data_IF_144919183529
#
_entry.id   IF_144919183529
#
_cell.length_a   1.000
_cell.length_b   1.000
_cell.length_c   1.000
_cell.angle_alpha   90.00
_cell.angle_beta   90.00
_cell.angle_gamma   90.00
#
_symmetry.space_group_name_H-M   'P 1'
#
loop_
_entity.id
_entity.type
_entity.pdbx_description
1 polymer ?
#
# COMPACT_ATOMS: atom_id res chain seq x y z
N UNK A 1 15.18 23.80 22.78
CA UNK A 1 13.89 22.95 22.20
C UNK A 1 14.64 21.68 21.47
N UNK A 2 15.42 21.51 21.51
CA UNK A 2 16.21 20.70 20.31
C UNK A 2 17.45 19.50 21.18
N UNK A 3 16.98 19.44 22.44
CA UNK A 3 18.74 18.99 23.14
C UNK A 3 17.85 17.40 23.61
N UNK A 4 16.58 17.32 23.75
CA UNK A 4 16.34 16.23 24.70
C UNK A 4 17.08 14.95 24.03
N UNK A 5 18.19 14.24 23.88
CA UNK A 5 18.41 13.22 23.06
C UNK A 5 17.68 12.06 24.04
N UNK A 6 17.11 12.23 25.11
CA UNK A 6 16.50 11.17 25.82
C UNK A 6 15.24 10.30 24.81
N UNK A 7 15.13 11.23 23.40
CA UNK A 7 13.55 10.51 22.80
C UNK A 7 14.00 10.28 21.11
N UNK A 8 15.75 10.30 20.98
CA UNK A 8 16.22 9.81 20.05
C UNK A 8 15.44 8.21 20.12
N UNK A 9 16.28 6.99 21.26
CA UNK A 9 15.46 5.95 20.71
C UNK A 9 13.50 5.71 20.56
N UNK A 10 13.32 5.90 21.39
CA UNK A 10 11.72 6.33 20.62
C UNK A 10 11.21 6.78 19.55
N UNK A 11 12.16 7.44 19.12
CA UNK A 11 11.77 8.40 17.37
C UNK A 11 12.34 7.15 16.76
N UNK A 12 13.58 5.95 16.75
CA UNK A 12 14.18 5.26 16.16
C UNK A 12 13.43 4.02 16.08
N UNK A 13 12.81 3.13 16.83
CA UNK A 13 11.96 2.53 16.84
C UNK A 13 10.27 2.60 16.02
N UNK A 14 10.00 4.18 16.26
CA UNK A 14 8.72 4.01 15.56
C UNK A 14 9.33 4.30 14.45
N UNK A 15 10.32 5.04 14.06
CA UNK A 15 10.46 5.19 12.28
C UNK A 15 10.53 3.57 11.85
N UNK A 16 11.37 2.87 12.79
CA UNK A 16 11.75 0.86 11.85
C UNK A 16 10.45 0.74 11.69
N UNK A 17 9.21 0.90 12.91
CA UNK A 17 7.92 0.21 12.51
C UNK A 17 7.22 0.65 11.75
N UNK A 18 7.49 2.20 11.37
CA UNK A 18 6.86 3.03 10.14
C UNK A 18 7.33 2.39 8.73
N UNK A 19 8.95 1.72 8.93
CA UNK A 19 9.43 1.49 7.76
C UNK A 19 9.09 0.41 7.49
N UNK A 20 8.53 -0.67 8.55
CA UNK A 20 7.41 -2.17 7.95
C UNK A 20 6.47 -1.82 7.65
N UNK A 21 5.46 -0.85 8.06
CA UNK A 21 4.46 -0.63 7.17
C UNK A 21 4.63 -0.03 6.05
N UNK A 22 5.65 0.78 5.27
CA UNK A 22 5.81 1.09 4.20
C UNK A 22 6.45 0.02 3.40
N UNK A 23 6.94 -0.59 4.04
CA UNK A 23 7.77 -1.99 3.20
C UNK A 23 6.68 -3.15 2.79
N UNK A 24 5.59 -3.11 3.83
CA UNK A 24 4.11 -3.68 3.38
C UNK A 24 3.59 -3.35 2.10
N UNK A 25 3.72 -2.38 2.18
CA UNK A 25 2.72 -1.54 1.08
C UNK A 25 3.34 -1.64 -0.08
N UNK A 26 4.53 -1.21 -0.30
CA UNK A 26 4.95 -1.57 -1.44
C UNK A 26 5.39 -2.76 -1.79
N UNK A 27 5.36 -3.47 -1.13
CA UNK A 27 5.77 -5.31 -1.23
C UNK A 27 4.27 -5.69 -1.79
N UNK A 28 3.17 -5.40 -1.18
CA UNK A 28 1.88 -5.32 -1.35
C UNK A 28 1.59 -4.41 -3.23
N UNK A 29 1.37 -3.46 -3.22
CA UNK A 29 1.58 -2.97 -4.35
C UNK A 29 2.26 -3.66 -5.62
N UNK A 30 3.54 -4.26 -5.32
CA UNK A 30 4.22 -4.77 -6.64
C UNK A 30 4.11 -5.90 -6.54
N UNK A 31 3.17 -6.59 -6.32
CA UNK A 31 2.99 -8.02 -5.75
C UNK A 31 1.82 -7.97 -7.01
N UNK A 32 0.61 -7.37 -6.53
CA UNK A 32 -0.32 -7.03 -7.32
C UNK A 32 -0.15 -6.74 -8.98
N UNK A 33 1.02 -6.21 -8.83
CA UNK A 33 1.03 -5.44 -10.80
C UNK A 33 1.94 -6.14 -11.11
N UNK A 34 2.87 -7.13 -10.32
CA UNK A 34 3.54 -8.22 -11.08
C UNK A 34 2.60 -9.63 -11.14
N UNK A 35 1.72 -9.90 -10.76
CA UNK A 35 0.69 -10.55 -10.60
C UNK A 35 0.04 -10.46 -12.12
N UNK A 36 -0.17 -9.03 -11.77
CA UNK A 36 -1.21 -8.84 -13.25
C UNK A 36 -0.26 -8.78 -14.68
N UNK A 37 0.76 -8.49 -14.32
CA UNK A 37 1.98 -8.52 -15.48
C UNK A 37 2.22 -10.00 -15.94
N UNK A 38 2.38 -11.02 -14.96
CA UNK A 38 2.61 -12.54 -15.47
C UNK A 38 0.98 -12.81 -15.91
N UNK A 39 -0.01 -12.57 -15.48
CA UNK A 39 -1.54 -13.01 -16.00
C UNK A 39 -1.66 -12.79 -17.27
N UNK A 40 -1.66 -11.43 -17.73
CA UNK A 40 -2.07 -11.21 -18.68
C UNK A 40 -0.96 -11.72 -20.17
N UNK A 41 -0.14 -12.09 -19.73
CA UNK A 41 0.50 -12.64 -21.45
C UNK A 41 0.18 -13.84 -21.31
N UNK A 42 -0.59 -14.69 -20.66
CA UNK A 42 -0.89 -16.22 -20.32
C UNK A 42 -2.57 -16.40 -20.76
N UNK A 43 -2.88 -15.32 -21.28
CA UNK A 43 -4.71 -15.40 -21.92
C UNK A 43 -5.20 -15.34 -20.72
N UNK A 44 -4.90 -16.14 -19.55
CA UNK A 44 -6.17 -16.51 -18.19
C UNK A 44 -6.98 -15.78 -18.17
N UNK A 45 -6.66 -14.14 -18.63
CA UNK A 45 -7.71 -13.02 -18.04
C UNK A 45 -8.37 -11.85 -18.72
N UNK A 46 -9.76 -12.28 -19.57
CA UNK A 46 -9.99 -11.19 -20.97
C UNK A 46 -9.52 -9.89 -20.40
N UNK A 47 -9.36 -9.02 -21.40
CA UNK A 47 -8.70 -7.64 -21.29
C UNK A 47 -9.76 -7.09 -20.43
N UNK A 48 -10.93 -6.99 -20.94
CA UNK A 48 -11.83 -6.20 -19.68
C UNK A 48 -11.90 -6.42 -18.23
N UNK A 49 -11.70 -7.88 -18.19
CA UNK A 49 -11.41 -8.33 -16.22
C UNK A 49 -10.14 -7.86 -15.97
N UNK A 50 -9.16 -7.72 -16.58
CA UNK A 50 -7.69 -7.02 -16.45
C UNK A 50 -7.69 -5.55 -16.25
N UNK A 51 -8.49 -4.88 -17.35
CA UNK A 51 -9.12 -3.42 -16.58
C UNK A 51 -9.73 -3.26 -15.89
N UNK A 52 -10.89 -4.28 -15.58
CA UNK A 52 -11.59 -4.07 -14.27
C UNK A 52 -11.03 -4.37 -13.23
N UNK A 53 -10.40 -5.23 -12.60
CA UNK A 53 -9.86 -5.20 -11.42
C UNK A 53 -8.74 -4.71 -11.33
N UNK A 54 -7.88 -4.67 -12.53
CA UNK A 54 -6.43 -3.63 -12.52
C UNK A 54 -6.83 -2.34 -11.94
N UNK A 55 -7.14 -1.53 -12.84
CA UNK A 55 -7.28 -0.49 -13.16
C UNK A 55 -8.67 0.30 -12.32
N UNK A 56 -9.54 -0.08 -12.30
CA UNK A 56 -11.02 0.49 -11.83
C UNK A 56 -11.13 0.23 -10.16
N UNK A 57 -10.58 -1.48 -10.14
CA UNK A 57 -10.49 -2.00 -9.29
C UNK A 57 -9.60 -1.49 -8.09
N UNK A 58 -8.59 -1.73 -8.41
CA UNK A 58 -7.40 -0.97 -7.56
C UNK A 58 -7.92 0.45 -6.75
N UNK A 59 -8.47 1.27 -7.99
CA UNK A 59 -8.63 2.56 -7.81
C UNK A 59 -9.79 2.42 -6.91
N UNK A 60 -10.77 2.09 -7.01
CA UNK A 60 -11.60 1.97 -6.10
C UNK A 60 -11.57 1.31 -4.74
N UNK A 61 -10.66 0.14 -4.58
CA UNK A 61 -10.41 -0.01 -3.19
C UNK A 61 -9.45 0.64 -2.82
N UNK A 62 -8.48 1.62 -3.32
CA UNK A 62 -7.54 2.37 -2.15
C UNK A 62 -8.61 3.43 -2.29
N UNK A 63 -9.52 4.19 -3.14
CA UNK A 63 -10.18 4.95 -2.69
C UNK A 63 -10.98 4.99 -0.79
N UNK A 64 -11.75 3.59 -1.31
CA UNK A 64 -12.47 2.93 -0.05
C UNK A 64 -12.17 2.77 0.79
N UNK A 65 -10.18 2.23 0.65
CA UNK A 65 -9.58 2.24 2.29
C UNK A 65 -9.57 3.42 2.79
N UNK A 66 -8.82 4.67 1.92
CA UNK A 66 -8.85 5.87 2.37
C UNK A 66 -10.09 6.56 2.92
N UNK A 67 -11.19 6.17 2.62
CA UNK A 67 -12.17 6.55 2.88
C UNK A 67 -12.27 5.77 4.52
N UNK A 68 -11.63 4.85 4.76
CA UNK A 68 -12.05 3.98 6.04
C UNK A 68 -10.75 5.04 7.08
N UNK A 69 -9.74 5.94 6.68
CA UNK A 69 -9.08 6.62 6.99
C UNK A 69 -9.61 8.17 7.82
N UNK A 70 -10.76 8.72 7.03
CA UNK A 70 -11.79 9.61 7.34
C UNK A 70 -12.82 9.52 8.48
N UNK A 71 -12.43 8.12 8.85
CA UNK A 71 -13.16 7.82 10.24
C UNK A 71 -12.80 7.38 11.34
N UNK A 72 -11.41 7.97 11.41
CA UNK A 72 -10.27 8.18 12.26
C UNK A 72 -10.11 9.82 12.69
N UNK A 73 -11.21 10.32 13.94
CA UNK A 73 -10.78 11.28 14.63
C UNK A 73 -9.85 11.02 15.29
N UNK A 74 -9.08 12.67 16.05
CA UNK A 74 -8.05 12.47 17.11
C UNK A 74 -8.93 12.19 18.24
#
# INVERSE_FOLDING_TARGET
>A
MGDDLSRLPYLYELSHDANGVIRQNIWVSLGAKAALAFAVPFGLVPIWAAVLIGDAGMTLGVTGNAMRLSRIEP
#
